data_IF_213777393057
#
_entry.id   IF_213777393057
#
_cell.length_a   1.000
_cell.length_b   1.000
_cell.length_c   1.000
_cell.angle_alpha   90.00
_cell.angle_beta   90.00
_cell.angle_gamma   90.00
#
_symmetry.space_group_name_H-M   'P 1'
#
loop_
_entity.id
_entity.type
_entity.pdbx_description
1 polymer ?
#
# COMPACT_ATOMS: atom_id res chain seq x y z
N UNK A 1 6.44 1.74 4.80
CA UNK A 1 5.47 1.24 6.07
C UNK A 1 6.15 1.78 7.20
N UNK A 2 5.36 1.94 8.16
CA UNK A 2 5.16 2.97 8.72
C UNK A 2 4.45 2.01 9.78
N UNK A 3 5.00 2.29 11.56
CA UNK A 3 4.50 1.43 12.60
C UNK A 3 5.55 0.56 13.19
N UNK A 4 5.19 -0.28 14.04
CA UNK A 4 3.97 -0.65 14.95
C UNK A 4 3.62 1.12 15.62
N UNK A 5 1.87 1.33 15.34
CA UNK A 5 1.44 2.43 16.17
C UNK A 5 1.17 2.00 17.36
N UNK A 6 1.00 2.09 18.62
CA UNK A 6 0.68 2.18 19.95
C UNK A 6 -0.71 1.95 20.05
N UNK A 7 -1.69 2.27 19.40
CA UNK A 7 -3.17 1.92 19.26
C UNK A 7 -2.79 1.44 17.76
N UNK A 8 -4.24 0.30 17.75
CA UNK A 8 -4.71 -0.31 16.16
C UNK A 8 -5.95 0.50 15.88
N UNK A 9 -6.29 0.07 14.87
CA UNK A 9 -7.59 1.03 14.03
C UNK A 9 -8.70 0.10 14.61
N UNK A 10 -9.98 0.68 14.46
CA UNK A 10 -10.87 -0.09 14.85
C UNK A 10 -10.93 -1.48 14.36
N UNK A 11 -10.21 -1.59 13.17
CA UNK A 11 -10.15 -2.92 11.86
C UNK A 11 -9.30 -3.96 12.14
N UNK A 12 -8.07 -3.36 13.65
CA UNK A 12 -6.90 -3.71 14.34
C UNK A 12 -5.91 -3.35 13.65
N UNK A 13 -5.74 -2.79 12.53
CA UNK A 13 -4.63 -2.50 12.23
C UNK A 13 -3.49 -1.94 12.77
N UNK A 14 -2.35 -2.03 12.97
CA UNK A 14 -1.12 -1.11 13.77
C UNK A 14 0.04 -0.58 12.45
N UNK A 15 -0.28 -0.90 11.26
CA UNK A 15 0.85 -0.41 10.72
C UNK A 15 -0.05 0.10 9.11
N UNK A 16 0.69 1.11 8.50
CA UNK A 16 0.36 1.68 7.22
C UNK A 16 1.26 1.70 6.07
N UNK A 17 0.84 1.39 4.97
CA UNK A 17 1.98 1.30 3.87
C UNK A 17 1.75 2.28 2.48
N UNK A 18 2.06 3.30 2.30
CA UNK A 18 1.95 4.50 0.78
C UNK A 18 3.17 3.55 -0.23
N UNK A 19 2.52 3.38 -1.53
CA UNK A 19 2.97 3.62 -2.77
C UNK A 19 2.94 4.79 -3.26
N UNK A 20 3.98 5.61 -3.71
CA UNK A 20 3.75 6.87 -4.36
C UNK A 20 4.41 6.75 -5.76
N UNK A 21 3.35 7.55 -6.62
CA UNK A 21 3.65 7.48 -7.97
C UNK A 21 4.83 8.80 -8.23
N UNK A 22 5.89 8.22 -8.56
CA UNK A 22 7.23 9.99 -8.58
C UNK A 22 6.74 10.66 -9.48
N UNK A 23 6.06 10.70 -10.59
CA UNK A 23 5.56 11.32 -11.55
C UNK A 23 4.35 12.29 -11.03
N UNK A 24 3.31 11.56 -10.64
CA UNK A 24 2.37 12.54 -10.28
C UNK A 24 2.16 13.07 -8.85
N UNK A 25 2.98 12.83 -8.01
CA UNK A 25 3.19 12.27 -6.35
C UNK A 25 1.62 11.43 -6.07
N UNK A 26 1.08 11.48 -6.97
CA UNK A 26 -0.14 11.03 -6.27
C UNK A 26 0.10 9.41 -5.04
N UNK A 27 -0.61 9.31 -3.90
CA UNK A 27 -0.20 8.00 -2.89
C UNK A 27 -1.10 7.30 -3.03
N UNK A 28 -1.18 6.23 -2.89
CA UNK A 28 -1.74 5.18 -2.75
C UNK A 28 -1.73 4.65 -0.74
N UNK A 29 -2.78 4.75 0.05
CA UNK A 29 -2.38 4.50 1.48
C UNK A 29 -3.26 3.07 1.88
N UNK A 30 -2.48 2.01 2.48
CA UNK A 30 -3.32 0.73 2.79
C UNK A 30 -3.03 0.59 4.13
N UNK A 31 -3.92 0.04 5.30
CA UNK A 31 -3.58 -0.12 6.39
C UNK A 31 -3.29 -1.89 6.59
N UNK A 32 -2.35 -2.17 7.34
CA UNK A 32 -2.26 -3.37 7.72
C UNK A 32 -1.95 -3.62 9.06
N UNK A 33 -2.18 -5.23 9.30
CA UNK A 33 -2.48 -5.20 10.81
C UNK A 33 -0.74 -5.82 10.99
N UNK A 34 0.12 -6.59 10.07
CA UNK A 34 1.45 -6.60 10.03
C UNK A 34 2.30 -6.37 8.95
N UNK A 35 3.56 -6.55 9.17
CA UNK A 35 4.31 -6.58 8.07
C UNK A 35 4.49 -7.15 7.03
N UNK A 36 3.96 -8.27 7.47
CA UNK A 36 3.96 -9.78 6.56
C UNK A 36 3.07 -9.59 5.33
N UNK A 37 2.33 -8.36 5.44
CA UNK A 37 1.23 -8.54 4.12
C UNK A 37 1.45 -7.06 3.75
N UNK A 38 2.92 -7.06 3.73
CA UNK A 38 3.17 -5.80 2.54
C UNK A 38 3.35 -6.10 1.01
N UNK A 39 3.99 -7.52 0.76
CA UNK A 39 4.02 -7.39 0.16
C UNK A 39 2.57 -8.04 -1.25
N UNK A 40 1.20 -8.68 -0.08
CA UNK A 40 0.36 -8.79 -0.60
C UNK A 40 -0.37 -7.50 -1.07
N UNK A 41 -0.15 -6.01 -0.11
CA UNK A 41 -0.77 -5.13 -0.06
C UNK A 41 0.42 -4.24 -1.74
N UNK A 42 1.17 -5.02 -1.88
CA UNK A 42 2.14 -4.66 -3.19
C UNK A 42 1.52 -5.22 -4.53
N UNK A 43 0.99 -6.43 -4.14
CA UNK A 43 0.17 -6.56 -5.25
C UNK A 43 -0.80 -6.28 -6.00
N UNK A 44 -2.05 -5.82 -4.90
CA UNK A 44 -3.20 -5.20 -4.97
C UNK A 44 -3.00 -3.77 -5.82
N UNK A 45 -2.19 -2.77 -4.95
CA UNK A 45 -1.89 -2.03 -5.85
C UNK A 45 -0.97 -2.06 -7.26
N UNK A 46 -0.75 -3.04 -7.79
CA UNK A 46 0.31 -3.89 -8.92
C UNK A 46 -0.96 -3.20 -9.88
N UNK A 47 -2.08 -4.28 -9.48
CA UNK A 47 -3.18 -4.37 -10.45
C UNK A 47 -4.07 -3.32 -10.52
N UNK A 48 -4.39 -2.70 -9.62
CA UNK A 48 -5.22 -1.72 -9.44
C UNK A 48 -4.47 -0.29 -10.28
N UNK A 49 -3.36 0.18 -10.28
CA UNK A 49 -2.19 0.98 -11.09
C UNK A 49 -2.12 0.52 -12.77
N UNK A 50 -2.22 -0.60 -13.06
CA UNK A 50 -1.67 -1.50 -14.40
C UNK A 50 -3.24 -1.46 -14.96
N UNK A 51 -4.18 -1.56 -13.95
CA UNK A 51 -5.56 -1.33 -14.83
C UNK A 51 -5.74 -0.17 -14.64
N UNK A 52 -5.61 1.08 -14.12
CA UNK A 52 -6.07 2.47 -14.43
C UNK A 52 -5.38 3.10 -15.14
N UNK A 53 -4.01 2.90 -16.11
CA UNK A 53 -2.75 2.80 -16.63
C UNK A 53 -3.04 2.25 -18.07
N UNK A 54 -3.97 1.10 -18.01
CA UNK A 54 -3.58 0.49 -18.90
C UNK A 54 -1.99 -0.15 -19.22
N UNK A 55 -1.19 -0.17 -18.20
CA UNK A 55 0.11 -0.21 -18.88
C UNK A 55 1.19 -1.35 -17.29
N UNK A 56 1.67 -2.37 -17.72
CA UNK A 56 2.68 -3.29 -16.68
C UNK A 56 3.59 -1.89 -15.59
N UNK A 57 3.60 -2.55 -14.69
CA UNK A 57 4.71 -2.00 -13.91
C UNK A 57 6.16 -2.78 -14.30
N UNK A 58 6.50 -1.57 -14.44
CA UNK A 58 8.25 -2.69 -14.77
C UNK A 58 8.97 -2.88 -13.30
N UNK A 59 9.26 -4.13 -13.17
CA UNK A 59 9.88 -4.56 -12.23
C UNK A 59 11.39 -4.44 -12.25
#
# INVERSE_FOLDING_TARGET
IYGPFPHQTIDGNRYFITFINDHSRFGYLYLIAERSQAFEMFKIFQTEVERQLEKKIKI
#
